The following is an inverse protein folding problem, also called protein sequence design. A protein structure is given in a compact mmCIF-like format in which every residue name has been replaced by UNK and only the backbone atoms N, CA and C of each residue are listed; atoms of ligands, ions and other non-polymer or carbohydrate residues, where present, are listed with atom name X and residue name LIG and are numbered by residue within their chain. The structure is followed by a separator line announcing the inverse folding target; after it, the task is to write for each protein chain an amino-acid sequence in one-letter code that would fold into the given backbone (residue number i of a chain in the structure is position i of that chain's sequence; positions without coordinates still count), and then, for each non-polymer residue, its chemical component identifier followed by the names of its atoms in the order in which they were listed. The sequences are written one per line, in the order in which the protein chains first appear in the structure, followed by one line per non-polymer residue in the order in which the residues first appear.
data_IF_028066481545
#
_entry.id   IF_028066481545
#
_cell.length_a   1.000
_cell.length_b   1.000
_cell.length_c   1.000
_cell.angle_alpha   90.00
_cell.angle_beta   90.00
_cell.angle_gamma   90.00
#
_symmetry.space_group_name_H-M   'P 1'
#
loop_
_entity.id
_entity.type
_entity.pdbx_description
1 polymer ?
#
# COMPACT_ATOMS: atom_id res chain seq x y z
N UNK A 1 -2.23 -9.22 13.12
CA UNK A 1 -2.24 -9.06 11.77
C UNK A 1 -2.52 -8.19 10.83
N UNK A 2 -1.47 -6.75 10.63
CA UNK A 2 -1.54 -6.02 10.63
C UNK A 2 -1.10 -6.02 9.07
N UNK A 3 -2.56 -5.87 8.06
CA UNK A 3 -2.49 -5.75 7.16
C UNK A 3 -1.89 -3.90 6.30
N UNK A 4 -1.58 -3.17 7.25
CA UNK A 4 -0.75 -2.00 7.53
C UNK A 4 0.43 -2.44 6.64
N UNK A 5 1.03 -3.09 8.15
CA UNK A 5 2.55 -3.72 7.94
C UNK A 5 2.84 -4.69 6.65
N UNK A 6 2.33 -5.73 6.10
CA UNK A 6 1.93 -6.12 4.86
C UNK A 6 2.10 -5.54 3.86
N UNK A 7 1.27 -4.70 3.59
CA UNK A 7 1.55 -3.49 2.52
C UNK A 7 2.67 -2.69 2.61
N UNK A 8 3.36 -2.44 3.77
CA UNK A 8 4.12 -1.57 3.82
C UNK A 8 5.37 -2.32 3.58
N UNK A 9 5.72 -3.66 4.04
CA UNK A 9 6.70 -4.15 3.46
C UNK A 9 6.85 -5.15 1.89
N UNK A 10 5.46 -5.45 1.44
CA UNK A 10 5.51 -5.67 -0.20
C UNK A 10 5.79 -4.52 -0.65
N UNK A 11 5.25 -3.09 -0.43
CA UNK A 11 5.77 -1.76 -1.17
C UNK A 11 7.36 -1.18 -1.01
N UNK A 12 8.16 -2.14 0.50
CA UNK A 12 9.39 -1.84 0.94
C UNK A 12 10.50 -2.56 -0.05
N UNK A 13 9.94 -4.04 -0.16
CA UNK A 13 10.61 -4.87 -1.18
C UNK A 13 10.45 -4.79 -2.97
N UNK A 14 9.27 -3.83 -3.12
CA UNK A 14 9.21 -3.50 -4.64
C UNK A 14 9.86 -2.77 -4.60
N UNK A 15 10.16 -1.63 -3.64
CA UNK A 15 10.77 -0.23 -3.70
C UNK A 15 10.22 1.03 -4.88
N UNK A 16 9.06 0.07 -5.63
CA UNK A 16 8.32 0.78 -6.77
C UNK A 16 6.66 1.51 -6.45
N UNK A 17 6.31 2.47 -7.13
CA UNK A 17 5.16 2.57 -6.44
C UNK A 17 4.42 1.85 -7.30
N UNK A 18 3.27 0.98 -6.42
CA UNK A 18 2.25 0.11 -6.94
C UNK A 18 0.71 0.42 -6.92
N UNK A 19 -0.14 -0.53 -7.85
CA UNK A 19 -1.55 -0.19 -7.43
C UNK A 19 -2.18 -0.31 -6.05
N UNK A 20 -2.75 0.24 -5.78
CA UNK A 20 -4.18 -0.36 -4.93
C UNK A 20 -4.47 -1.83 -4.83
N UNK A 21 -4.65 -2.81 -6.37
CA UNK A 21 -4.88 -3.76 -7.09
C UNK A 21 -3.55 -4.50 -6.82
N UNK A 22 -2.52 -3.70 -7.38
CA UNK A 22 -1.19 -4.90 -7.23
C UNK A 22 -0.48 -5.07 -5.55
N UNK A 23 -1.12 -3.93 -4.64
CA UNK A 23 -0.65 -4.28 -3.37
C UNK A 23 -1.25 -5.68 -2.81
N UNK A 24 -2.74 -5.52 -3.28
CA UNK A 24 -3.90 -6.77 -2.81
C UNK A 24 -3.61 -7.89 -3.24
N UNK A 25 -2.72 -8.18 -4.59
CA UNK A 25 -2.58 -8.94 -5.17
C UNK A 25 -1.16 -9.72 -4.49
N UNK A 26 -0.28 -8.91 -4.32
CA UNK A 26 1.35 -9.46 -4.01
C UNK A 26 0.92 -9.24 -2.08
N UNK A 27 0.39 -8.54 -1.25
CA UNK A 27 -0.05 -8.69 0.01
C UNK A 27 -0.66 -10.11 0.16
N UNK A 28 -1.84 -10.37 -0.74
CA UNK A 28 -2.96 -11.08 -0.81
C UNK A 28 -3.98 -10.75 0.47
N UNK A 29 -4.31 -9.76 0.29
CA UNK A 29 -5.35 -9.14 1.32
C UNK A 29 -6.58 -8.52 0.51
N UNK A 30 -7.30 -8.62 1.14
CA UNK A 30 -9.00 -8.26 0.25
C UNK A 30 -8.77 -6.47 -0.39
N UNK A 31 -9.34 -6.17 -1.03
CA UNK A 31 -9.00 -4.90 -1.55
C UNK A 31 -9.81 -3.64 -0.37
N UNK A 32 -10.88 -4.16 -0.26
CA UNK A 32 -11.55 -2.89 1.01
C UNK A 32 -10.39 -2.64 2.10
N UNK A 33 -9.80 -4.22 2.45
CA UNK A 33 -8.79 -4.12 3.74
C UNK A 33 -7.65 -3.40 2.88
N UNK A 34 -7.03 -3.15 1.63
CA UNK A 34 -6.14 -2.81 0.93
C UNK A 34 -6.55 -0.97 0.98
N UNK A 35 -7.88 -0.33 0.62
CA UNK A 35 -8.42 0.77 0.81
C UNK A 35 -8.11 1.60 2.05
N UNK A 36 -8.61 0.81 2.90
CA UNK A 36 -8.34 1.10 4.16
C UNK A 36 -6.97 1.47 4.88
N UNK A 37 -6.06 0.33 4.69
CA UNK A 37 -5.06 0.14 5.11
C UNK A 37 -4.38 1.45 4.48
N UNK A 38 -4.29 1.80 2.94
CA UNK A 38 -3.73 2.96 2.58
C UNK A 38 -4.31 4.25 2.24
N UNK A 39 -5.51 4.71 2.79
CA UNK A 39 -6.00 5.69 3.46
C UNK A 39 -5.52 5.64 4.86
N UNK A 40 -5.20 5.06 5.82
CA UNK A 40 -4.94 5.06 6.94
C UNK A 40 -3.22 5.70 6.84
N UNK A 41 -2.37 4.91 6.08
CA UNK A 41 -0.91 5.11 5.83
C UNK A 41 -0.71 6.38 5.38
N UNK A 42 -1.64 6.46 4.61
CA UNK A 42 -1.87 7.82 3.63
C UNK A 42 -1.98 9.24 4.82
N UNK A 43 -2.87 8.81 5.47
CA UNK A 43 -2.66 9.99 7.08
C UNK A 43 -1.99 9.96 7.63
N UNK A 44 -0.95 8.80 7.91
CA UNK A 44 -0.23 8.94 8.60
C UNK A 44 1.24 9.19 7.78
N UNK A 45 1.15 9.99 6.74
CA UNK A 45 2.32 9.93 5.36
C UNK A 45 3.40 8.92 5.51
N UNK A 46 2.88 7.95 5.50
CA UNK A 46 4.18 6.64 5.81
C UNK A 46 4.14 6.60 3.49
N UNK A 47 3.28 6.63 3.30
CA UNK A 47 2.87 6.34 1.88
C UNK A 47 2.88 7.32 0.80
N UNK A 48 3.83 7.53 -0.09
CA UNK A 48 2.98 8.89 -1.60
C UNK A 48 2.46 8.43 -2.22
N UNK A 49 1.86 8.94 -3.31
CA UNK A 49 1.20 9.04 -4.70
C UNK A 49 2.00 9.85 -5.65
N UNK A 50 2.79 9.11 -6.25
CA UNK A 50 4.19 10.24 -7.35
C UNK A 50 2.96 9.89 -8.51
N UNK A 51 2.36 9.15 -9.00
CA UNK A 51 1.17 8.82 -10.16
C UNK A 51 -0.19 8.68 -9.53
N UNK A 52 -0.79 8.86 -10.11
CA UNK A 52 -2.60 8.71 -10.38
C UNK A 52 -2.26 7.22 -10.06
N UNK A 53 -3.51 6.51 -8.96
CA UNK A 53 -3.63 5.43 -8.23
C UNK A 53 -2.64 4.63 -7.42
N UNK A 54 -1.05 5.09 -8.02
CA UNK A 54 -0.15 4.50 -7.47
C UNK A 54 0.66 5.01 -5.88
N UNK A 55 0.68 3.88 -5.58
CA UNK A 55 1.36 4.01 -3.81
C UNK A 55 2.50 3.87 -3.94
N UNK A 56 3.59 4.95 -2.87
CA UNK A 56 5.09 4.41 -3.04
C UNK A 56 5.16 4.40 -1.15
N UNK A 57 6.41 3.95 -0.95
CA UNK A 57 6.73 4.08 0.33
C UNK A 57 7.40 5.64 0.67
N UNK A 58 7.13 6.60 1.53
CA UNK A 58 8.24 7.64 1.57
C UNK A 58 9.14 6.95 1.48
#
# INVERSE_FOLDING_TARGET
MDITEAILKTLKEVGEPMKAGEIAEKANVDKKEVDKAIKALKAEDKITSPKRCFYAIK
#
